data_IF_162517684256
#
_entry.id   IF_162517684256
#
_cell.length_a   1.000
_cell.length_b   1.000
_cell.length_c   1.000
_cell.angle_alpha   90.00
_cell.angle_beta   90.00
_cell.angle_gamma   90.00
#
_symmetry.space_group_name_H-M   'P 1'
#
loop_
_entity.id
_entity.type
_entity.pdbx_description
1 polymer ?
#
# COMPACT_ATOMS: atom_id res chain seq x y z
N UNK A 1 6.58 3.09 18.76
CA UNK A 1 6.42 3.43 17.69
C UNK A 1 7.75 4.27 17.11
N UNK A 2 8.09 3.76 16.09
CA UNK A 2 9.39 4.37 15.60
C UNK A 2 8.47 5.57 14.91
N UNK A 3 9.13 7.37 14.49
CA UNK A 3 9.18 8.01 13.20
C UNK A 3 8.79 7.28 11.66
N UNK A 4 9.59 6.25 11.54
CA UNK A 4 9.72 5.62 10.57
C UNK A 4 8.42 4.60 10.31
N UNK A 5 7.72 3.99 11.23
CA UNK A 5 6.84 3.29 11.35
C UNK A 5 5.15 3.93 11.22
N UNK A 6 5.33 5.30 11.78
CA UNK A 6 4.21 6.28 11.13
C UNK A 6 4.00 6.91 9.96
N UNK A 7 5.43 7.15 9.58
CA UNK A 7 5.45 7.38 7.97
C UNK A 7 4.87 6.09 7.36
N UNK A 8 5.32 5.23 7.05
CA UNK A 8 4.61 4.26 6.73
C UNK A 8 2.87 3.75 6.76
N UNK A 9 2.98 4.08 8.45
CA UNK A 9 0.88 3.73 8.23
C UNK A 9 0.34 4.88 7.50
N UNK A 10 0.95 6.56 7.41
CA UNK A 10 0.23 7.44 6.63
C UNK A 10 0.52 6.93 5.74
N UNK A 11 1.46 5.94 4.82
CA UNK A 11 0.70 6.13 3.69
C UNK A 11 0.26 4.52 3.32
N UNK A 12 -0.14 3.98 4.11
CA UNK A 12 -1.25 3.31 4.15
C UNK A 12 -2.49 3.81 4.22
N UNK A 13 -2.82 4.47 5.22
CA UNK A 13 -3.89 5.78 5.02
C UNK A 13 -4.26 5.95 3.97
N UNK A 14 -3.62 6.93 2.96
CA UNK A 14 -3.83 7.09 1.82
C UNK A 14 -4.29 6.08 0.82
N UNK A 15 -3.76 5.13 0.50
CA UNK A 15 -3.91 3.80 0.06
C UNK A 15 -5.61 3.57 0.00
N UNK A 16 -5.83 3.13 1.56
CA UNK A 16 -6.96 3.09 1.64
C UNK A 16 -7.90 3.83 1.44
N UNK A 17 -7.63 5.10 1.45
CA UNK A 17 -8.81 6.45 1.45
C UNK A 17 -8.40 6.66 -0.37
N UNK A 18 -7.27 6.26 -1.34
CA UNK A 18 -7.77 6.20 -2.45
C UNK A 18 -8.46 5.02 -3.00
N UNK A 19 -8.42 4.20 -2.92
CA UNK A 19 -8.97 2.69 -3.53
C UNK A 19 -10.52 2.96 -3.21
N UNK A 20 -10.66 3.09 -1.81
CA UNK A 20 -12.05 3.67 -1.45
C UNK A 20 -12.42 4.93 -1.85
N UNK A 21 -12.12 6.05 -2.24
CA UNK A 21 -12.46 6.69 -3.11
C UNK A 21 -12.87 6.85 -4.32
N UNK A 22 -11.93 5.79 -5.45
CA UNK A 22 -12.16 5.28 -6.37
C UNK A 22 -13.46 4.15 -6.84
N UNK A 23 -13.50 3.27 -5.32
CA UNK A 23 -15.02 2.28 -5.47
C UNK A 23 -15.96 2.98 -5.33
N UNK A 24 -16.26 4.22 -4.85
CA UNK A 24 -17.27 5.02 -4.52
C UNK A 24 -17.39 5.79 -5.68
N UNK A 25 -16.12 6.34 -6.24
CA UNK A 25 -16.64 7.21 -8.00
C UNK A 25 -17.29 5.87 -8.48
N UNK A 26 -16.55 4.61 -9.24
CA UNK A 26 -16.87 3.87 -9.85
C UNK A 26 -18.29 3.90 -9.82
N UNK A 27 -19.12 3.54 -8.52
CA UNK A 27 -20.45 3.35 -7.98
C UNK A 27 -21.40 4.61 -8.92
N UNK A 28 -20.62 5.81 -7.99
CA UNK A 28 -21.62 7.05 -8.60
C UNK A 28 -21.53 7.00 -10.15
N UNK A 29 -20.42 7.16 -11.15
CA UNK A 29 -20.62 7.04 -12.56
C UNK A 29 -21.19 5.53 -13.03
N UNK A 30 -21.58 4.92 -12.40
CA UNK A 30 -22.24 3.97 -13.57
C UNK A 30 -21.44 3.11 -14.05
N UNK A 31 -20.23 2.99 -13.15
CA UNK A 31 -19.49 1.96 -13.51
C UNK A 31 -19.47 0.61 -13.47
N UNK A 32 -18.60 -0.25 -13.93
CA UNK A 32 -19.03 -1.89 -13.46
C UNK A 32 -19.29 -1.86 -11.73
N UNK A 33 -20.11 -2.62 -11.38
CA UNK A 33 -19.94 -3.29 -10.00
C UNK A 33 -18.57 -3.79 -9.28
N UNK A 34 -18.50 -4.43 -10.68
CA UNK A 34 -16.89 -5.29 -10.55
C UNK A 34 -16.17 -4.86 -10.37
N UNK A 35 -16.09 -3.91 -10.99
CA UNK A 35 -14.97 -2.77 -11.10
C UNK A 35 -14.69 -1.72 -9.52
N UNK A 36 -15.90 -1.36 -9.35
CA UNK A 36 -15.76 -1.00 -7.59
C UNK A 36 -15.17 -1.88 -6.43
N UNK A 37 -16.12 -3.54 -6.61
CA UNK A 37 -15.81 -4.25 -5.91
C UNK A 37 -14.20 -4.52 -5.44
N UNK A 38 -13.82 -4.75 -6.54
CA UNK A 38 -12.25 -4.92 -6.74
C UNK A 38 -11.20 -3.46 -6.07
N UNK A 39 -11.63 -2.11 -6.37
CA UNK A 39 -11.05 -1.52 -5.62
C UNK A 39 -11.26 -1.33 -4.14
N UNK A 40 -12.65 -1.44 -3.64
CA UNK A 40 -13.14 -1.91 -2.23
C UNK A 40 -12.68 -3.02 -1.76
N UNK A 41 -12.15 -4.09 -2.51
CA UNK A 41 -11.18 -5.39 -2.23
C UNK A 41 -9.92 -4.83 -1.80
N UNK A 42 -9.10 -3.98 -2.81
CA UNK A 42 -7.65 -3.15 -2.40
C UNK A 42 -8.00 -2.51 -1.34
N UNK A 43 -8.61 -1.72 -1.44
CA UNK A 43 -8.73 -0.65 0.24
C UNK A 43 -8.92 -2.01 1.44
N UNK A 44 -9.59 -2.45 1.99
CA UNK A 44 -9.28 -3.62 2.64
C UNK A 44 -8.38 -4.49 3.38
N UNK A 45 -7.30 -4.76 1.95
CA UNK A 45 -6.29 -5.52 2.33
C UNK A 45 -5.06 -4.62 2.31
N UNK A 46 -5.79 -3.44 2.25
CA UNK A 46 -4.48 -2.27 2.93
C UNK A 46 -4.95 -2.08 3.88
N UNK A 47 -5.92 -2.26 4.81
CA UNK A 47 -6.19 -1.75 6.06
C UNK A 47 -5.84 -3.01 6.75
N UNK A 48 -6.07 -4.40 6.47
CA UNK A 48 -5.53 -5.88 6.88
C UNK A 48 -4.07 -5.33 7.24
N UNK A 49 -3.29 -5.06 6.54
CA UNK A 49 -2.12 -4.88 6.36
C UNK A 49 -1.54 -3.93 6.76
N UNK A 50 -2.11 -2.81 7.28
CA UNK A 50 -2.28 -1.89 7.92
C UNK A 50 -2.17 -2.20 9.30
N UNK A 51 -3.30 -2.61 9.77
CA UNK A 51 -3.27 -3.34 10.94
C UNK A 51 -2.19 -4.63 11.40
N UNK A 52 -2.07 -5.24 10.46
CA UNK A 52 -0.62 -6.57 10.57
C UNK A 52 0.77 -5.43 11.06
N UNK A 53 0.54 -4.69 9.97
CA UNK A 53 2.26 -3.80 10.72
C UNK A 53 2.17 -2.93 11.67
N UNK A 54 1.09 -2.49 12.20
CA UNK A 54 0.80 -1.74 13.36
C UNK A 54 1.05 -2.67 14.66
N UNK A 55 0.56 -4.00 14.64
CA UNK A 55 0.70 -5.47 15.34
C UNK A 55 2.07 -5.36 15.17
N UNK A 56 3.38 -5.39 14.59
CA UNK A 56 4.74 -5.22 14.11
C UNK A 56 4.98 -6.83 13.77
N UNK A 57 3.76 -7.80 13.13
CA UNK A 57 3.96 -9.22 12.71
C UNK A 57 5.01 -9.00 12.16
N UNK A 58 6.51 -9.97 12.20
CA UNK A 58 7.33 -9.89 11.21
C UNK A 58 7.06 -10.60 10.22
N UNK A 59 6.18 -11.54 10.10
CA UNK A 59 5.26 -12.35 8.65
C UNK A 59 5.12 -11.39 7.95
N UNK A 60 4.15 -10.33 8.07
CA UNK A 60 3.20 -9.64 7.36
C UNK A 60 3.64 -8.59 7.10
N UNK A 61 5.57 -8.20 7.17
CA UNK A 61 6.11 -7.44 6.71
C UNK A 61 6.56 -7.95 4.78
N UNK A 62 7.00 -8.87 4.91
CA UNK A 62 6.90 -9.71 3.82
C UNK A 62 5.48 -10.04 2.52
N UNK A 63 4.29 -10.55 3.18
CA UNK A 63 3.43 -10.70 2.60
C UNK A 63 2.92 -8.82 1.90
N UNK A 64 3.11 -7.96 3.30
CA UNK A 64 2.85 -6.42 2.76
C UNK A 64 3.82 -6.16 1.36
N UNK A 65 5.58 -6.38 1.57
CA UNK A 65 6.21 -6.59 0.70
C UNK A 65 6.35 -6.87 -1.02
N UNK A 66 5.79 -7.82 -1.08
CA UNK A 66 5.61 -8.80 -1.91
C UNK A 66 3.76 -8.52 -2.96
N UNK A 67 3.16 -7.78 -2.21
CA UNK A 67 1.72 -7.91 -2.58
C UNK A 67 1.82 -6.19 -3.12
N UNK A 68 2.69 -5.14 -2.46
CA UNK A 68 2.69 -3.34 -2.69
C UNK A 68 3.74 -3.84 -4.50
N UNK A 69 4.78 -4.62 -4.23
CA UNK A 69 5.26 -4.55 -5.22
C UNK A 69 5.04 -5.77 -6.74
N UNK A 70 4.20 -6.59 -6.40
CA UNK A 70 3.19 -6.95 -7.60
C UNK A 70 2.35 -5.35 -8.19
N UNK A 71 1.11 -4.91 -7.38
CA UNK A 71 0.80 -3.92 -7.62
C UNK A 71 1.25 -2.97 -8.12
N UNK A 72 2.72 -2.46 -7.74
CA UNK A 72 3.75 -1.70 -8.70
C UNK A 72 3.71 -2.59 -9.87
N UNK A 73 4.32 -3.48 -10.28
CA UNK A 73 4.78 -3.98 -11.86
C UNK A 73 2.91 -4.15 -12.21
N UNK A 74 2.37 -4.47 -11.61
CA UNK A 74 0.81 -4.56 -12.54
C UNK A 74 0.52 -3.20 -12.98
N UNK A 75 0.87 -2.20 -12.06
CA UNK A 75 0.48 -0.64 -12.42
C UNK A 75 1.18 -0.33 -13.69
N UNK A 76 2.22 -0.59 -13.43
CA UNK A 76 3.51 -0.01 -14.47
C UNK A 76 3.08 -1.06 -15.92
N UNK A 77 2.87 -2.25 -16.03
CA UNK A 77 2.57 -2.47 -17.34
C UNK A 77 1.21 -2.51 -17.72
N UNK A 78 0.12 -1.69 -16.78
CA UNK A 78 -1.18 -0.81 -17.82
C UNK A 78 -0.87 -0.18 -18.38
N UNK A 79 -1.91 0.42 -19.26
CA UNK A 79 -2.09 1.80 -19.98
C UNK A 79 -1.99 2.79 -18.90
N UNK A 80 -1.17 4.06 -19.70
CA UNK A 80 -0.30 5.02 -18.57
C UNK A 80 -1.69 6.10 -18.43
N UNK A 81 -2.26 6.11 -17.59
CA UNK A 81 -3.27 7.23 -17.18
C UNK A 81 -2.50 7.77 -15.71
N UNK A 82 -3.00 9.13 -15.65
CA UNK A 82 -3.06 10.03 -14.17
C UNK A 82 -3.25 9.57 -13.11
N UNK A 83 -4.50 8.11 -12.59
CA UNK A 83 -4.71 7.72 -11.75
C UNK A 83 -3.81 6.57 -11.97
N UNK A 84 -3.30 5.71 -12.49
CA UNK A 84 -2.11 4.66 -12.58
C UNK A 84 -0.87 5.36 -11.94
N UNK A 85 -0.34 6.77 -12.50
CA UNK A 85 0.77 7.40 -12.21
C UNK A 85 0.31 7.49 -10.52
N UNK A 86 -0.45 7.81 -9.84
CA UNK A 86 -0.87 8.62 -8.46
C UNK A 86 -0.78 6.93 -7.60
N UNK A 87 -1.35 6.00 -8.20
CA UNK A 87 -1.18 4.64 -7.74
C UNK A 87 0.03 3.93 -7.81
N UNK A 88 1.13 4.23 -8.80
CA UNK A 88 2.29 4.14 -9.06
C UNK A 88 3.49 4.55 -8.01
N UNK A 89 2.98 6.09 -8.00
CA UNK A 89 3.53 6.79 -6.61
C UNK A 89 3.41 6.67 -5.17
N UNK A 90 1.94 6.42 -4.64
CA UNK A 90 2.07 5.49 -3.66
C UNK A 90 2.86 4.14 -3.17
N UNK A 91 2.69 3.48 -4.21
CA UNK A 91 3.35 2.00 -4.14
C UNK A 91 4.86 2.10 -4.13
N UNK A 92 5.22 2.71 -5.19
CA UNK A 92 6.72 3.35 -4.60
C UNK A 92 6.92 3.92 -3.50
N UNK A 93 6.28 5.22 -3.11
CA UNK A 93 6.45 5.60 -1.52
C UNK A 93 6.46 4.48 -0.56
N UNK A 94 5.33 3.91 -0.65
CA UNK A 94 5.37 2.34 0.06
C UNK A 94 6.87 1.24 0.46
N UNK A 95 7.03 0.80 -0.40
CA UNK A 95 7.91 0.15 -1.32
C UNK A 95 9.43 0.49 -0.40
N UNK A 96 9.56 2.13 -0.52
CA UNK A 96 10.56 2.60 -0.04
C UNK A 96 10.94 2.55 1.21
N UNK A 97 9.71 2.96 1.97
CA UNK A 97 9.46 3.14 3.28
C UNK A 97 9.89 1.37 4.20
N UNK A 98 9.36 0.59 3.63
CA UNK A 98 9.50 -0.77 3.78
C UNK A 98 10.57 -1.08 3.99
N UNK A 99 11.51 -0.58 2.67
CA UNK A 99 12.96 -0.97 2.51
C UNK A 99 13.53 -0.21 3.63
N UNK A 100 13.36 1.27 4.09
CA UNK A 100 14.27 2.03 4.70
C UNK A 100 13.79 1.22 5.93
N UNK A 101 12.82 0.71 6.43
CA UNK A 101 12.84 -0.03 7.89
C UNK A 101 13.55 -1.10 7.93
N UNK A 102 13.66 -1.89 6.76
CA UNK A 102 14.38 -2.95 7.21
C UNK A 102 15.76 -2.76 7.21
N UNK A 103 16.22 -1.66 6.74
CA UNK A 103 17.80 -1.01 6.40
C UNK A 103 17.80 -0.67 7.95
N UNK A 104 17.28 0.18 8.60
CA UNK A 104 17.25 0.56 9.55
C UNK A 104 17.14 -0.34 10.70
N UNK A 105 16.01 -1.28 10.70
CA UNK A 105 16.54 -2.62 11.45
C UNK A 105 17.96 -3.07 11.63
N UNK A 106 18.65 -2.83 10.68
CA UNK A 106 19.68 -4.26 10.28
C UNK A 106 20.86 -3.70 11.27
N UNK A 107 20.36 -1.87 10.77
CA UNK A 107 21.97 -1.15 11.64
C UNK A 107 22.00 -1.17 12.52
N UNK A 108 20.68 -0.99 13.43
CA UNK A 108 20.52 -0.91 14.63
C UNK A 108 20.46 -2.08 15.86
N UNK A 109 20.30 -3.70 14.67
CA UNK A 109 20.94 -4.95 15.34
C UNK A 109 23.01 -4.99 15.25
N UNK A 110 23.37 -4.65 14.12
CA UNK A 110 24.52 -4.25 14.15
C UNK A 110 25.69 -3.63 14.98
N UNK A 111 25.19 -2.43 15.76
CA UNK A 111 25.97 -1.61 16.26
C UNK A 111 25.69 -2.00 18.01
N UNK A 112 25.06 -3.18 18.22
CA UNK A 112 24.71 -3.59 19.45
C UNK A 112 25.29 -4.75 19.89
#
# INVERSE_FOLDING_TARGET
>A
MKAIDRIILFFFSLQILFWAFLGVFSLVYKYSTFVASLMFFNAMIFLVFAWFFWKNEKRAFWFIFYYVLINFILTFTDQFGVIDLMILVLNFLMLLGLFLKKIYVKIAFVNN
#
